data_IF_451869267269
#
_entry.id   IF_451869267269
#
_cell.length_a   1.000
_cell.length_b   1.000
_cell.length_c   1.000
_cell.angle_alpha   90.00
_cell.angle_beta   90.00
_cell.angle_gamma   90.00
#
_symmetry.space_group_name_H-M   'P 1'
#
loop_
_entity.id
_entity.type
_entity.pdbx_description
1 polymer ?
#
# COMPACT_ATOMS: atom_id res chain seq x y z
N UNK A 1 11.96 -21.30 -11.91
CA UNK A 1 10.92 -20.44 -12.46
C UNK A 1 10.26 -19.92 -11.40
N UNK A 2 10.48 -18.76 -11.06
CA UNK A 2 10.08 -18.01 -9.78
C UNK A 2 8.57 -17.35 -10.12
N UNK A 3 7.14 -17.73 -9.96
CA UNK A 3 6.21 -17.64 -10.47
C UNK A 3 6.10 -15.84 -10.16
N UNK A 4 6.01 -14.80 -10.80
CA UNK A 4 6.66 -13.68 -11.25
C UNK A 4 4.53 -12.73 -11.01
N UNK A 5 4.14 -13.13 -10.07
CA UNK A 5 2.40 -13.17 -9.60
C UNK A 5 2.54 -12.34 -9.02
N UNK A 6 2.50 -11.08 -8.72
CA UNK A 6 2.46 -9.82 -7.42
C UNK A 6 1.06 -10.01 -7.74
N UNK A 7 1.03 -9.86 -5.51
CA UNK A 7 -0.31 -9.68 -5.59
C UNK A 7 -0.39 -8.55 -5.57
N UNK A 8 -2.17 -7.67 -6.14
CA UNK A 8 -1.87 -6.26 -6.28
C UNK A 8 -2.78 -6.15 -4.35
N UNK A 9 -2.26 -4.90 -4.26
CA UNK A 9 -2.36 -4.38 -2.85
C UNK A 9 -3.54 -3.18 -3.02
N UNK A 10 -4.29 -2.79 -2.43
CA UNK A 10 -5.27 -1.81 -1.93
C UNK A 10 -5.33 -1.19 -0.56
N UNK A 11 -4.75 -0.39 0.24
CA UNK A 11 -4.78 0.31 1.45
C UNK A 11 -5.07 1.32 1.64
N UNK A 12 -6.46 1.25 2.46
CA UNK A 12 -7.30 1.78 3.08
C UNK A 12 -6.58 2.32 4.36
N UNK A 13 -7.17 3.48 4.80
CA UNK A 13 -6.46 4.29 5.93
C UNK A 13 -4.91 4.46 5.99
N UNK A 14 -4.50 4.60 4.30
CA UNK A 14 -3.15 4.76 3.91
C UNK A 14 -2.29 5.65 4.18
N UNK A 15 -2.93 6.74 4.66
CA UNK A 15 -2.29 7.92 5.74
C UNK A 15 -2.47 7.80 6.74
N UNK A 16 -2.84 7.21 7.83
CA UNK A 16 -2.96 6.26 9.13
C UNK A 16 -1.52 6.11 9.32
N UNK A 17 -1.15 5.78 10.51
CA UNK A 17 -0.32 4.88 11.43
C UNK A 17 0.02 3.78 10.69
N UNK A 18 -0.89 3.29 10.89
CA UNK A 18 -0.99 1.39 10.27
C UNK A 18 -0.57 1.17 8.87
N UNK A 19 -1.54 2.29 7.84
CA UNK A 19 -1.44 2.16 6.27
C UNK A 19 0.09 2.63 6.02
N UNK A 20 0.66 3.47 6.72
CA UNK A 20 2.00 3.90 6.46
C UNK A 20 3.09 3.01 6.33
N UNK A 21 2.64 1.82 7.56
CA UNK A 21 3.31 0.45 7.96
C UNK A 21 3.08 -0.46 6.65
N UNK A 22 2.09 -0.48 6.85
CA UNK A 22 1.16 -1.37 5.37
C UNK A 22 2.35 -1.07 4.44
N UNK A 23 2.22 -0.08 3.67
CA UNK A 23 2.84 0.67 2.63
C UNK A 23 4.34 0.84 2.78
N UNK A 24 4.86 0.74 3.52
CA UNK A 24 6.22 0.47 3.71
C UNK A 24 6.77 -0.84 3.94
N UNK A 25 6.15 -1.83 4.46
CA UNK A 25 6.03 -3.36 4.01
C UNK A 25 5.93 -3.84 2.91
N UNK A 26 4.82 -3.14 2.10
CA UNK A 26 4.71 -3.46 0.77
C UNK A 26 5.70 -3.44 -0.34
N UNK A 27 6.59 -2.18 -0.48
CA UNK A 27 6.98 -1.80 -1.05
C UNK A 27 8.71 -2.21 -0.99
N UNK A 28 9.37 -2.56 0.64
CA UNK A 28 9.93 -3.55 0.64
C UNK A 28 10.05 -4.76 -0.09
N UNK A 29 8.66 -5.31 -0.25
CA UNK A 29 8.86 -6.25 -1.02
C UNK A 29 8.03 -6.67 -2.30
N UNK A 30 8.42 -5.85 -3.45
CA UNK A 30 7.97 -5.62 -4.74
C UNK A 30 8.21 -6.80 -5.59
N UNK A 31 8.71 -8.14 -5.32
CA UNK A 31 8.56 -9.09 -5.88
C UNK A 31 7.46 -9.97 -5.05
N UNK A 32 6.45 -9.59 -4.31
CA UNK A 32 5.29 -9.75 -3.33
C UNK A 32 4.27 -9.08 -3.89
N UNK A 33 4.35 -7.95 -3.72
CA UNK A 33 3.41 -6.49 -3.66
C UNK A 33 3.39 -5.39 -4.68
N UNK A 34 2.43 -5.35 -5.26
CA UNK A 34 1.92 -4.30 -6.00
C UNK A 34 0.93 -3.72 -5.30
N UNK A 35 1.55 -2.35 -4.83
CA UNK A 35 0.82 -1.36 -4.45
C UNK A 35 -0.86 -0.30 -5.78
N UNK A 36 -1.40 -0.99 -5.36
CA UNK A 36 -2.44 -0.31 -6.36
C UNK A 36 -3.40 0.60 -6.28
N UNK A 37 -3.42 1.13 -5.20
CA UNK A 37 -4.44 1.96 -4.58
C UNK A 37 -3.78 2.26 -3.04
N UNK A 38 -4.07 3.15 -2.32
CA UNK A 38 -4.03 3.88 -1.65
C UNK A 38 -4.93 5.14 -1.10
N UNK A 39 -6.24 4.56 -0.33
CA UNK A 39 -7.34 5.26 -0.04
C UNK A 39 -7.10 5.94 1.56
N UNK A 40 -7.65 7.17 1.77
CA UNK A 40 -7.95 7.91 3.08
C UNK A 40 -8.85 8.67 3.25
N UNK A 41 -9.58 8.94 4.26
CA UNK A 41 -10.36 9.79 5.03
C UNK A 41 -10.50 10.88 3.71
N UNK A 42 -11.58 11.37 3.25
CA UNK A 42 -10.97 12.54 2.24
C UNK A 42 -10.79 14.42 3.17
N UNK A 43 -10.74 14.20 4.22
CA UNK A 43 -10.70 15.23 5.57
C UNK A 43 -8.93 15.11 5.81
N UNK A 44 -8.49 13.93 5.81
CA UNK A 44 -6.76 13.16 6.24
C UNK A 44 -6.20 14.89 6.25
N UNK A 45 -5.06 14.92 6.59
CA UNK A 45 -4.31 16.37 6.11
C UNK A 45 -3.15 15.71 5.22
N UNK A 46 -3.15 14.80 5.23
CA UNK A 46 -2.15 14.25 3.90
C UNK A 46 -2.43 14.15 3.04
N UNK A 47 -3.90 14.24 2.09
CA UNK A 47 -4.49 14.05 1.56
C UNK A 47 -4.32 15.56 0.40
N UNK A 48 -3.40 15.16 -0.66
CA UNK A 48 -2.78 16.76 -1.17
C UNK A 48 -2.13 15.80 -2.12
#
# INVERSE_FOLDING_TARGET
MTNTHTIKLVVHGAAGRMGQRIVACAVAEPDQWQIVGAIDSGSHPRLG
#
